data_IF_198354792334
#
_entry.id   IF_198354792334
#
_cell.length_a   1.000
_cell.length_b   1.000
_cell.length_c   1.000
_cell.angle_alpha   90.00
_cell.angle_beta   90.00
_cell.angle_gamma   90.00
#
_symmetry.space_group_name_H-M   'P 1'
#
loop_
_entity.id
_entity.type
_entity.pdbx_description
1 polymer ?
#
# COMPACT_ATOMS: atom_id res chain seq x y z
N UNK A 1 10.18 44.97 4.61
CA UNK A 1 10.27 43.80 5.36
C UNK A 1 9.49 43.19 5.80
N UNK A 2 7.90 43.32 5.39
CA UNK A 2 6.78 42.25 6.08
C UNK A 2 6.50 41.13 5.21
N UNK A 3 6.71 40.36 4.59
CA UNK A 3 6.26 38.98 4.24
C UNK A 3 6.05 37.89 5.27
N UNK A 4 6.00 37.88 5.98
CA UNK A 4 5.60 36.63 6.71
C UNK A 4 4.58 36.59 7.66
N UNK A 5 3.87 36.26 7.02
CA UNK A 5 2.03 35.53 7.79
C UNK A 5 2.89 34.34 8.71
N UNK A 6 1.82 34.36 9.18
CA UNK A 6 2.04 33.03 10.39
C UNK A 6 1.00 31.36 10.08
N UNK A 7 1.80 30.61 10.04
CA UNK A 7 1.21 29.17 9.82
C UNK A 7 -0.12 29.51 10.74
N UNK A 8 -1.27 28.63 9.78
CA UNK A 8 -2.73 28.61 10.49
C UNK A 8 -2.46 27.72 11.72
N UNK A 9 -3.26 27.90 12.82
CA UNK A 9 -3.45 26.55 14.20
C UNK A 9 -3.49 25.52 13.87
N UNK A 10 -2.57 24.67 14.26
CA UNK A 10 -2.32 22.93 14.13
C UNK A 10 -2.09 22.19 15.50
N UNK A 11 -3.15 21.35 15.75
CA UNK A 11 -2.81 20.41 16.71
C UNK A 11 -1.51 19.87 17.03
N UNK A 12 -0.79 19.63 18.19
CA UNK A 12 0.58 18.73 18.41
C UNK A 12 -0.08 18.12 18.90
N UNK A 13 -1.22 17.68 19.84
CA UNK A 13 -1.05 16.76 20.89
C UNK A 13 -1.44 15.66 21.11
N UNK A 14 -1.18 14.63 19.95
CA UNK A 14 -1.14 13.08 19.53
C UNK A 14 -0.19 12.79 18.89
N UNK A 15 0.61 12.02 20.43
CA UNK A 15 2.03 11.24 20.12
C UNK A 15 1.12 10.26 18.82
N UNK A 16 2.50 10.80 17.40
CA UNK A 16 2.21 9.35 16.51
C UNK A 16 0.93 10.19 15.50
N UNK A 17 0.22 11.18 15.51
CA UNK A 17 -0.18 11.74 14.44
C UNK A 17 1.03 12.59 13.51
N UNK A 18 0.86 11.94 12.24
CA UNK A 18 1.82 12.92 11.48
C UNK A 18 0.62 13.51 10.91
N UNK A 19 1.15 15.52 11.08
CA UNK A 19 0.43 16.64 10.30
C UNK A 19 1.02 17.57 9.80
N UNK A 20 0.21 17.70 9.02
CA UNK A 20 0.73 19.17 8.42
C UNK A 20 0.23 20.26 8.47
N UNK A 21 1.48 21.12 8.37
CA UNK A 21 1.04 22.74 8.52
C UNK A 21 1.18 23.19 7.00
N UNK A 22 0.46 24.07 7.18
CA UNK A 22 0.05 25.26 6.02
C UNK A 22 1.08 26.61 6.29
N UNK A 23 2.06 26.84 5.34
CA UNK A 23 2.38 28.60 5.43
C UNK A 23 2.26 29.31 4.09
N UNK A 24 1.09 30.30 4.22
CA UNK A 24 1.13 30.83 2.87
C UNK A 24 1.98 31.97 3.01
N UNK A 25 2.69 32.53 1.92
CA UNK A 25 3.65 33.14 1.42
C UNK A 25 3.21 34.66 0.67
N UNK A 26 3.58 35.76 1.12
CA UNK A 26 2.51 36.87 0.59
C UNK A 26 2.56 36.94 -1.16
N UNK A 27 3.11 35.98 -1.79
CA UNK A 27 2.98 35.50 -3.18
C UNK A 27 2.07 34.39 -3.68
N UNK A 28 0.74 34.23 -2.70
CA UNK A 28 -0.07 33.53 -3.12
C UNK A 28 0.38 31.54 -2.66
N UNK A 29 2.07 31.82 -2.94
CA UNK A 29 2.53 30.23 -2.64
C UNK A 29 2.57 30.14 -0.75
N UNK A 30 1.69 28.77 -1.40
CA UNK A 30 1.18 27.84 0.10
C UNK A 30 2.40 26.29 -0.26
N UNK A 31 3.17 26.67 0.99
CA UNK A 31 4.10 25.70 1.48
C UNK A 31 3.52 24.78 2.82
N UNK A 32 3.79 23.33 2.45
CA UNK A 32 3.41 22.04 3.04
C UNK A 32 4.49 22.05 4.33
N UNK A 33 4.23 21.46 5.32
CA UNK A 33 5.18 21.27 6.13
C UNK A 33 4.69 19.96 6.73
N UNK A 34 5.22 18.91 6.58
CA UNK A 34 4.81 17.94 7.84
C UNK A 34 5.52 17.54 8.72
N UNK A 35 4.79 17.50 9.97
CA UNK A 35 5.02 17.51 11.44
C UNK A 35 5.08 15.95 11.83
N UNK A 36 6.03 15.30 12.37
CA UNK A 36 6.31 14.60 13.08
C UNK A 36 6.43 14.73 14.58
N UNK A 37 6.06 14.16 15.94
CA UNK A 37 6.32 13.61 16.90
C UNK A 37 6.50 12.76 17.35
N UNK A 38 7.75 12.73 18.16
CA UNK A 38 7.96 10.93 18.38
C UNK A 38 8.89 11.91 20.41
N UNK A 39 8.68 10.88 20.90
CA UNK A 39 9.30 11.02 22.24
C UNK A 39 10.23 10.33 22.23
N UNK A 40 11.62 10.98 22.82
CA UNK A 40 12.80 10.48 23.25
C UNK A 40 12.84 9.14 24.11
N UNK A 41 13.86 8.21 23.89
CA UNK A 41 14.27 7.10 24.69
C UNK A 41 13.63 7.21 26.08
N UNK A 42 14.30 8.54 26.85
CA UNK A 42 14.42 8.77 28.06
C UNK A 42 12.42 9.51 28.87
N UNK A 43 11.67 9.19 27.66
CA UNK A 43 10.47 9.71 27.86
C UNK A 43 9.90 10.89 27.93
N UNK A 44 10.62 11.78 28.96
CA UNK A 44 10.62 13.40 29.06
C UNK A 44 11.08 14.55 28.42
N UNK A 45 11.47 14.11 26.93
CA UNK A 45 11.65 14.77 25.86
C UNK A 45 10.94 14.59 24.52
N UNK A 46 9.76 15.20 23.58
CA UNK A 46 9.36 15.42 23.27
C UNK A 46 10.42 16.05 21.88
N UNK A 47 10.25 15.13 20.35
CA UNK A 47 11.34 15.71 19.29
C UNK A 47 10.04 15.89 18.36
N UNK A 48 10.22 17.01 17.58
CA UNK A 48 9.34 17.89 16.49
C UNK A 48 9.63 17.86 15.69
N UNK A 49 9.70 17.30 14.57
CA UNK A 49 10.64 16.94 13.24
C UNK A 49 9.70 17.24 12.39
N UNK A 50 10.21 18.69 11.95
CA UNK A 50 9.45 19.59 10.46
C UNK A 50 10.44 18.96 9.47
N UNK A 51 9.45 18.47 8.40
CA UNK A 51 9.80 17.82 7.17
C UNK A 51 9.32 18.81 5.96
N UNK A 52 9.98 19.01 4.46
CA UNK A 52 9.14 19.09 3.24
C UNK A 52 8.05 18.06 3.47
N UNK A 53 6.97 18.58 2.91
CA UNK A 53 5.55 17.97 2.71
C UNK A 53 5.95 16.75 0.98
N UNK A 54 7.10 17.25 -0.01
CA UNK A 54 7.39 16.49 -1.07
C UNK A 54 8.88 16.91 -0.75
N UNK A 55 9.39 15.61 -1.46
CA UNK A 55 11.08 14.93 -1.16
C UNK A 55 11.35 13.94 -2.21
N UNK A 56 12.41 14.72 -3.38
CA UNK A 56 12.59 13.72 -4.28
C UNK A 56 13.98 13.10 -3.86
N UNK A 57 13.36 12.40 -4.44
CA UNK A 57 15.21 10.83 -4.32
C UNK A 57 15.85 10.80 -5.77
N UNK A 58 16.83 10.60 -6.11
CA UNK A 58 17.57 10.35 -6.54
C UNK A 58 18.52 9.31 -6.79
N UNK A 59 17.84 7.83 -6.70
CA UNK A 59 18.64 6.60 -6.59
C UNK A 59 18.63 6.04 -8.40
N UNK A 60 18.94 7.02 -9.52
CA UNK A 60 19.50 6.41 -11.01
C UNK A 60 20.88 6.58 -10.05
N UNK A 61 21.96 5.93 -11.54
CA UNK A 61 23.15 6.18 -11.28
C UNK A 61 23.78 7.72 -12.40
N UNK A 62 22.58 8.54 -12.84
CA UNK A 62 23.29 9.65 -13.48
C UNK A 62 22.43 10.60 -12.79
N UNK A 63 23.09 12.09 -13.15
CA UNK A 63 23.05 13.16 -13.03
C UNK A 63 20.78 13.43 -13.76
N UNK A 64 19.80 13.99 -12.55
CA UNK A 64 18.74 14.16 -13.07
C UNK A 64 18.19 15.54 -13.10
N UNK A 65 17.31 16.16 -13.77
CA UNK A 65 16.47 17.43 -13.46
C UNK A 65 15.30 17.23 -12.86
N UNK A 66 14.72 17.97 -12.35
CA UNK A 66 13.32 17.99 -12.27
C UNK A 66 12.69 19.32 -11.96
N UNK A 67 10.94 18.85 -12.97
CA UNK A 67 10.48 20.49 -12.57
C UNK A 67 8.78 20.30 -12.88
N UNK A 68 8.53 21.41 -11.89
CA UNK A 68 7.00 21.33 -11.94
C UNK A 68 6.09 22.13 -12.83
N UNK A 69 5.68 21.07 -13.81
CA UNK A 69 4.65 21.26 -15.39
C UNK A 69 3.69 22.59 -15.22
N UNK A 70 3.40 23.40 -13.88
CA UNK A 70 2.53 24.86 -13.82
C UNK A 70 3.06 25.80 -13.82
N UNK A 71 4.38 26.06 -13.90
CA UNK A 71 5.29 26.78 -14.28
C UNK A 71 4.64 27.89 -15.38
N UNK A 72 3.47 28.49 -15.29
CA UNK A 72 2.72 29.36 -16.43
C UNK A 72 3.49 30.69 -16.34
N UNK A 73 4.47 31.29 -15.55
CA UNK A 73 5.43 32.40 -15.40
C UNK A 73 6.98 32.05 -16.35
N UNK A 74 7.10 32.46 -17.53
CA UNK A 74 8.12 32.94 -17.93
C UNK A 74 9.71 32.24 -17.70
N UNK A 75 9.70 31.28 -16.39
CA UNK A 75 11.06 31.03 -16.58
C UNK A 75 10.80 29.28 -15.66
N UNK A 76 10.27 28.26 -16.57
CA UNK A 76 10.39 26.61 -16.04
C UNK A 76 11.88 26.22 -15.05
N UNK A 77 12.23 26.44 -14.38
CA UNK A 77 12.68 26.07 -13.45
C UNK A 77 13.35 24.82 -13.18
N UNK A 78 13.98 24.44 -13.98
CA UNK A 78 14.80 22.87 -13.41
C UNK A 78 15.84 22.75 -12.40
N UNK A 79 15.57 22.14 -11.34
CA UNK A 79 16.05 21.48 -10.33
C UNK A 79 16.84 20.28 -10.34
N UNK A 80 18.03 20.66 -10.62
CA UNK A 80 19.39 18.97 -10.21
C UNK A 80 19.64 18.13 -9.37
N UNK A 81 19.68 17.28 -9.70
CA UNK A 81 19.45 16.25 -8.56
C UNK A 81 20.47 15.44 -9.07
N UNK A 82 21.78 15.40 -8.49
CA UNK A 82 23.12 14.19 -8.17
C UNK A 82 22.55 12.85 -7.61
N UNK A 83 23.20 11.91 -8.35
CA UNK A 83 23.25 10.54 -8.04
C UNK A 83 22.59 10.44 -6.20
N UNK A 84 22.15 9.77 -5.59
CA UNK A 84 22.12 9.51 -3.85
C UNK A 84 21.80 10.67 -3.14
N UNK A 85 21.18 11.92 -4.19
CA UNK A 85 20.68 13.48 -3.38
C UNK A 85 19.41 13.56 -3.51
N UNK A 86 18.95 13.70 -2.06
CA UNK A 86 18.32 14.22 -1.68
C UNK A 86 17.10 15.60 -1.49
N UNK A 87 16.20 16.54 -2.19
CA UNK A 87 16.10 17.58 -2.41
C UNK A 87 14.44 18.01 -1.63
N UNK A 88 14.60 18.90 -1.11
CA UNK A 88 12.76 19.48 -0.65
C UNK A 88 12.52 19.91 -2.23
N UNK A 89 11.09 19.66 -2.59
CA UNK A 89 10.52 20.09 -3.65
C UNK A 89 9.26 20.38 -3.79
N UNK A 90 9.61 22.20 -3.25
CA UNK A 90 8.17 22.82 -3.64
C UNK A 90 7.60 23.20 -4.36
N UNK A 91 6.59 22.61 -4.87
CA UNK A 91 5.01 23.21 -5.77
C UNK A 91 4.83 24.54 -5.97
N UNK A 92 4.34 24.62 -7.29
CA UNK A 92 3.17 26.27 -7.31
C UNK A 92 2.25 25.73 -6.78
N UNK A 93 1.63 24.92 -7.31
CA UNK A 93 0.22 24.09 -7.64
C UNK A 93 0.42 23.06 -6.84
N UNK A 94 0.12 22.69 -5.59
CA UNK A 94 0.28 21.17 -5.09
C UNK A 94 -1.19 20.42 -5.40
N UNK A 95 -2.15 21.02 -5.78
CA UNK A 95 -3.50 19.86 -6.13
C UNK A 95 -3.08 19.53 -7.35
N UNK A 96 -2.59 19.98 -8.02
CA UNK A 96 -2.07 19.46 -9.96
C UNK A 96 -1.00 18.59 -9.64
N UNK A 97 -0.02 18.82 -8.60
CA UNK A 97 1.24 17.85 -8.93
C UNK A 97 1.52 16.95 -9.94
N UNK A 98 1.64 17.74 -10.70
CA UNK A 98 2.49 17.35 -11.96
C UNK A 98 3.69 17.53 -12.34
N UNK A 99 4.55 16.71 -12.92
CA UNK A 99 6.22 17.05 -12.32
C UNK A 99 6.68 16.24 -13.98
N UNK A 100 8.15 16.40 -14.80
CA UNK A 100 8.61 15.97 -15.67
C UNK A 100 10.25 15.66 -15.36
N UNK A 101 10.40 14.63 -15.41
CA UNK A 101 11.98 14.49 -15.61
C UNK A 101 13.12 14.74 -16.75
N UNK A 102 13.94 15.05 -16.81
CA UNK A 102 14.45 15.09 -18.08
C UNK A 102 16.08 14.61 -17.46
N UNK A 103 17.19 13.86 -18.40
CA UNK A 103 18.31 13.75 -18.01
C UNK A 103 19.18 15.45 -18.22
N UNK A 104 20.17 15.21 -17.29
CA UNK A 104 20.94 16.28 -17.25
C UNK A 104 21.81 16.45 -18.57
N UNK A 105 22.64 15.29 -18.98
CA UNK A 105 23.43 15.11 -20.19
C UNK A 105 23.00 15.72 -21.65
N UNK A 106 22.34 15.46 -21.74
CA UNK A 106 21.17 15.24 -23.34
C UNK A 106 20.06 15.90 -23.14
N UNK A 107 18.99 16.30 -22.07
CA UNK A 107 18.17 17.00 -21.85
C UNK A 107 16.74 16.19 -22.57
N UNK A 108 17.12 14.97 -22.84
CA UNK A 108 16.02 13.94 -22.91
C UNK A 108 14.70 14.05 -21.99
N UNK A 109 13.52 14.42 -22.04
CA UNK A 109 12.37 14.56 -21.44
C UNK A 109 11.27 13.60 -20.76
N UNK A 110 10.96 13.34 -19.77
CA UNK A 110 9.84 12.55 -19.63
C UNK A 110 8.74 12.95 -19.88
N UNK A 111 7.97 12.14 -20.65
CA UNK A 111 5.96 12.27 -20.37
C UNK A 111 5.78 12.75 -18.86
N UNK A 112 4.62 13.68 -18.63
CA UNK A 112 4.42 14.34 -17.78
C UNK A 112 3.62 13.23 -16.36
N UNK A 113 3.98 13.21 -15.26
CA UNK A 113 3.12 11.91 -14.31
C UNK A 113 2.90 12.90 -13.23
N UNK A 114 1.92 12.07 -12.40
CA UNK A 114 1.36 12.87 -11.04
C UNK A 114 1.98 12.44 -9.96
N UNK A 115 1.99 13.46 -8.82
CA UNK A 115 2.55 12.88 -7.81
C UNK A 115 1.91 12.62 -6.57
N UNK A 116 0.41 12.88 -7.09
CA UNK A 116 -0.29 13.15 -5.83
C UNK A 116 -1.31 11.86 -5.28
N UNK A 117 -0.64 10.65 -6.38
CA UNK A 117 -1.59 9.21 -5.98
C UNK A 117 -0.12 8.19 -5.72
N UNK A 118 -0.35 7.42 -5.11
CA UNK A 118 0.72 6.56 -4.46
C UNK A 118 0.75 5.48 -5.90
N UNK A 119 1.94 5.35 -7.04
CA UNK A 119 2.31 4.47 -8.33
C UNK A 119 3.63 4.23 -8.17
N UNK A 120 3.35 3.42 -9.11
CA UNK A 120 5.36 2.86 -9.62
C UNK A 120 4.66 3.17 -11.11
N UNK A 121 6.01 3.92 -12.18
CA UNK A 121 5.36 3.85 -13.35
C UNK A 121 7.53 3.93 -14.28
N UNK A 122 7.07 3.11 -15.19
CA UNK A 122 8.12 3.21 -15.70
C UNK A 122 8.32 4.38 -17.15
N UNK A 123 8.49 5.49 -17.16
CA UNK A 123 8.82 6.68 -17.81
C UNK A 123 9.59 6.24 -18.79
N UNK A 124 9.09 6.34 -20.52
CA UNK A 124 9.85 6.09 -21.28
C UNK A 124 10.54 7.43 -21.92
N UNK A 125 11.79 7.28 -21.91
CA UNK A 125 13.45 8.46 -22.58
C UNK A 125 13.41 8.64 -23.88
N UNK A 126 13.68 9.46 -25.03
CA UNK A 126 14.17 8.64 -25.58
C UNK A 126 15.40 9.19 -26.26
N UNK A 127 16.30 8.20 -25.54
CA UNK A 127 17.87 8.20 -25.27
C UNK A 127 18.02 6.47 -25.95
N UNK A 128 19.07 6.90 -26.36
CA UNK A 128 19.83 5.43 -26.87
C UNK A 128 20.52 3.98 -25.82
N UNK A 129 21.21 4.68 -24.76
CA UNK A 129 21.68 4.24 -23.35
C UNK A 129 20.74 4.07 -22.55
N UNK A 130 19.50 4.85 -22.39
CA UNK A 130 18.83 4.95 -21.21
C UNK A 130 17.50 4.96 -21.31
N UNK A 131 16.75 4.65 -22.28
CA UNK A 131 15.38 3.98 -23.21
C UNK A 131 14.70 4.75 -22.30
N UNK A 132 14.90 4.61 -20.78
CA UNK A 132 13.61 5.12 -19.66
C UNK A 132 14.49 4.63 -18.20
N UNK A 133 13.40 5.60 -17.22
CA UNK A 133 13.70 6.00 -16.15
C UNK A 133 12.60 5.15 -14.98
N UNK A 134 12.84 4.31 -13.60
CA UNK A 134 11.97 4.12 -13.13
C UNK A 134 11.77 5.35 -12.13
N UNK A 135 10.21 5.36 -11.98
CA UNK A 135 9.53 6.62 -10.66
C UNK A 135 8.78 5.73 -9.88
N UNK A 136 8.77 6.12 -8.43
CA UNK A 136 8.06 5.21 -7.29
C UNK A 136 7.71 6.66 -6.54
N UNK A 137 6.16 6.55 -6.80
CA UNK A 137 5.40 7.66 -5.69
C UNK A 137 5.19 7.12 -4.68
N UNK A 138 5.48 7.32 -2.90
CA UNK A 138 4.68 6.87 -2.17
C UNK A 138 4.42 8.20 -1.42
N UNK A 139 3.04 8.75 -1.52
CA UNK A 139 2.06 9.57 -1.28
C UNK A 139 1.21 8.88 -0.14
N UNK A 140 1.74 9.57 1.19
CA UNK A 140 0.40 9.20 2.13
C UNK A 140 -0.32 10.20 2.66
N UNK A 141 -1.32 9.83 3.24
CA UNK A 141 -2.33 11.27 3.89
C UNK A 141 -1.18 11.88 4.98
N UNK A 142 -0.53 11.35 5.58
CA UNK A 142 0.01 12.16 6.60
C UNK A 142 1.67 12.27 6.74
N UNK A 143 2.68 11.60 5.78
CA UNK A 143 4.06 11.42 5.85
C UNK A 143 4.52 12.00 4.78
N UNK A 144 3.78 12.75 3.88
CA UNK A 144 4.39 13.50 2.91
C UNK A 144 4.07 12.93 1.56
N UNK A 145 4.87 13.70 0.20
CA UNK A 145 4.86 12.51 -0.75
C UNK A 145 6.75 12.33 -0.91
N UNK A 146 6.84 11.42 -1.18
CA UNK A 146 8.44 10.80 -1.78
C UNK A 146 8.31 10.46 -3.42
N UNK A 147 8.80 10.94 -4.08
CA UNK A 147 9.23 10.72 -5.34
C UNK A 147 10.87 10.39 -5.61
N UNK A 148 10.62 9.28 -6.13
CA UNK A 148 12.30 8.29 -6.28
C UNK A 148 12.37 7.93 -7.48
N UNK A 149 13.33 8.56 -8.15
CA UNK A 149 14.00 8.00 -9.63
C UNK A 149 14.64 6.68 -9.24
N UNK A 150 14.61 5.95 -10.14
CA UNK A 150 15.83 4.66 -10.10
C UNK A 150 16.29 4.32 -11.90
N UNK A 151 16.98 3.97 -11.95
CA UNK A 151 17.54 3.56 -12.97
C UNK A 151 16.43 2.06 -13.50
N UNK A 152 16.18 2.03 -14.62
CA UNK A 152 15.26 1.19 -15.13
C UNK A 152 15.72 -0.39 -14.80
N UNK A 153 15.29 -1.69 -14.05
CA UNK A 153 15.82 -3.06 -13.86
C UNK A 153 14.12 -3.74 -15.39
N UNK A 154 15.18 -5.08 -15.22
CA UNK A 154 13.89 -5.80 -15.73
C UNK A 154 12.96 -6.42 -15.12
N UNK A 155 11.60 -6.48 -15.43
CA UNK A 155 10.38 -6.13 -14.34
C UNK A 155 10.02 -4.80 -14.47
N UNK A 156 10.43 -3.75 -14.32
CA UNK A 156 9.78 -2.54 -14.35
C UNK A 156 8.83 -1.85 -15.13
N UNK A 157 8.90 -2.52 -16.77
CA UNK A 157 8.22 -2.42 -17.84
C UNK A 157 6.78 -3.07 -17.82
N UNK A 158 5.25 -2.42 -17.17
CA UNK A 158 4.32 -2.98 -17.52
C UNK A 158 3.98 -4.18 -18.28
N UNK A 159 4.55 -4.08 -19.35
CA UNK A 159 4.16 -5.40 -20.35
C UNK A 159 4.95 -5.62 -21.17
N UNK A 160 5.05 -6.91 -21.76
CA UNK A 160 6.20 -7.58 -22.47
C UNK A 160 5.25 -7.77 -23.67
N UNK A 161 5.28 -7.22 -24.95
CA UNK A 161 4.55 -7.71 -25.85
C UNK A 161 5.35 -8.38 -26.24
N UNK A 162 4.68 -9.89 -27.16
CA UNK A 162 5.00 -10.77 -27.95
C UNK A 162 4.37 -10.80 -29.24
N UNK A 163 4.99 -10.69 -30.24
CA UNK A 163 4.30 -11.45 -31.60
C UNK A 163 4.52 -13.10 -31.67
N UNK A 164 4.19 -13.59 -31.55
CA UNK A 164 4.09 -14.82 -32.46
C UNK A 164 3.69 -15.68 -33.65
N UNK A 165 3.38 -14.43 -34.17
CA UNK A 165 2.66 -14.49 -35.61
C UNK A 165 3.87 -14.86 -36.49
N UNK A 166 3.54 -15.69 -37.50
CA UNK A 166 4.43 -15.64 -38.39
C UNK A 166 4.62 -14.90 -39.39
N UNK A 167 3.59 -14.25 -40.01
CA UNK A 167 3.14 -13.17 -41.18
C UNK A 167 2.60 -11.26 -40.64
N UNK A 168 1.62 -11.56 -39.48
CA UNK A 168 1.10 -10.12 -39.63
C UNK A 168 1.90 -9.65 -38.01
N UNK A 169 2.17 -8.28 -38.79
CA UNK A 169 2.45 -7.56 -37.52
C UNK A 169 1.89 -6.73 -37.04
N UNK A 170 1.91 -6.58 -35.97
CA UNK A 170 0.64 -6.08 -35.06
C UNK A 170 1.23 -4.53 -34.89
N UNK A 171 0.33 -3.77 -35.07
CA UNK A 171 0.10 -2.31 -34.69
C UNK A 171 -0.34 -2.01 -32.84
N UNK A 172 0.46 -0.84 -32.00
CA UNK A 172 -0.21 -1.17 -30.89
C UNK A 172 0.25 0.74 -30.15
N UNK A 173 -0.47 0.94 -29.51
CA UNK A 173 -1.10 2.07 -28.96
C UNK A 173 -1.62 2.29 -27.23
N UNK A 174 -1.36 3.44 -26.82
CA UNK A 174 -2.28 3.40 -25.64
C UNK A 174 -3.36 4.38 -26.34
N UNK A 175 -4.47 3.64 -25.33
CA UNK A 175 -6.03 4.59 -25.91
C UNK A 175 -5.64 6.00 -25.72
N UNK A 176 -6.36 6.69 -26.60
CA UNK A 176 -5.87 8.47 -27.28
C UNK A 176 -4.51 8.66 -27.40
N UNK A 177 -3.69 7.73 -27.52
CA UNK A 177 -2.34 8.29 -28.38
C UNK A 177 -2.54 8.13 -29.88
N UNK A 178 -1.93 9.09 -30.66
CA UNK A 178 -1.27 9.06 -32.07
C UNK A 178 -0.30 8.08 -32.22
N UNK A 179 0.59 7.81 -31.39
CA UNK A 179 2.24 7.48 -31.74
C UNK A 179 1.49 5.84 -32.02
N UNK A 180 0.92 5.86 -32.70
CA UNK A 180 0.98 3.76 -33.26
C UNK A 180 2.56 3.30 -33.82
N UNK A 181 2.94 2.18 -32.92
CA UNK A 181 4.39 1.45 -33.02
C UNK A 181 3.56 0.11 -34.18
N UNK A 182 5.03 -0.95 -34.18
CA UNK A 182 4.33 -1.64 -35.14
C UNK A 182 5.34 -3.02 -34.63
N UNK A 183 4.92 -3.84 -33.85
CA UNK A 183 5.66 -5.21 -33.32
C UNK A 183 5.58 -6.09 -34.95
N UNK A 184 6.86 -6.11 -35.65
CA UNK A 184 6.62 -7.15 -36.31
C UNK A 184 6.65 -8.70 -35.84
N UNK A 185 6.37 -9.60 -37.17
CA UNK A 185 6.43 -10.97 -36.76
C UNK A 185 7.41 -11.57 -36.00
N UNK A 186 7.03 -12.76 -35.13
CA UNK A 186 8.09 -13.06 -34.28
C UNK A 186 9.49 -12.47 -33.41
N UNK A 187 8.56 -11.21 -32.62
CA UNK A 187 9.49 -10.06 -32.50
C UNK A 187 8.71 -10.00 -30.74
N UNK A 188 9.44 -9.33 -29.91
CA UNK A 188 9.08 -8.77 -28.88
C UNK A 188 9.12 -7.24 -28.33
N UNK A 189 8.54 -6.24 -27.58
CA UNK A 189 9.38 -5.23 -27.06
C UNK A 189 8.56 -4.84 -25.75
N UNK A 190 9.33 -4.44 -24.83
CA UNK A 190 9.08 -3.80 -23.40
C UNK A 190 8.38 -2.58 -23.81
N UNK A 191 6.73 -2.90 -23.20
CA UNK A 191 6.04 -1.61 -23.31
C UNK A 191 5.86 -0.28 -22.35
N UNK A 192 5.59 0.55 -22.26
CA UNK A 192 5.38 1.53 -21.19
C UNK A 192 4.64 2.32 -21.78
N UNK A 193 3.43 3.27 -21.25
CA UNK A 193 2.55 4.20 -21.00
C UNK A 193 3.13 5.56 -21.83
N UNK A 194 2.89 6.14 -23.37
CA UNK A 194 3.50 7.08 -23.61
C UNK A 194 2.61 8.47 -23.02
N UNK A 195 1.63 8.22 -21.93
CA UNK A 195 1.14 9.27 -21.22
C UNK A 195 0.62 8.62 -19.85
N UNK A 196 1.50 8.97 -19.13
CA UNK A 196 1.30 8.59 -17.46
C UNK A 196 -0.06 8.93 -17.04
N UNK A 197 -0.35 10.24 -17.55
CA UNK A 197 -1.40 10.79 -17.31
C UNK A 197 -2.60 10.39 -17.56
N UNK A 198 -2.83 9.05 -18.82
CA UNK A 198 -3.94 9.11 -19.23
C UNK A 198 -4.72 7.39 -18.95
N UNK A 199 -5.46 7.10 -19.04
CA UNK A 199 -6.04 5.77 -19.32
C UNK A 199 -4.73 4.81 -19.45
N UNK A 200 -4.69 3.72 -18.77
CA UNK A 200 -3.39 2.38 -18.86
C UNK A 200 -4.17 1.49 -18.89
N UNK A 201 -4.69 1.81 -20.64
CA UNK A 201 -5.64 0.71 -21.71
C UNK A 201 -4.70 1.13 -22.80
N UNK A 202 -4.28 -0.51 -23.26
CA UNK A 202 -3.47 -0.74 -24.57
C UNK A 202 -4.43 -1.38 -25.83
N UNK A 203 -3.91 -0.90 -26.81
CA UNK A 203 -4.61 -0.41 -28.06
C UNK A 203 -4.17 -1.78 -29.05
N UNK A 204 -4.52 -2.56 -29.61
CA UNK A 204 -3.45 -3.47 -30.54
C UNK A 204 -4.44 -3.75 -31.58
N UNK A 205 -4.34 -3.61 -32.56
CA UNK A 205 -4.63 -4.40 -33.97
C UNK A 205 -3.49 -5.07 -34.94
N UNK A 206 -4.49 -6.36 -35.69
CA UNK A 206 -3.70 -7.16 -36.84
C UNK A 206 -4.84 -6.98 -37.64
N UNK A 207 -4.25 -6.14 -38.76
CA UNK A 207 -4.56 -6.09 -39.78
C UNK A 207 -5.82 -4.63 -39.93
N UNK A 208 -7.03 -4.97 -40.32
CA UNK A 208 -8.22 -4.11 -40.21
C UNK A 208 -9.12 -4.38 -38.77
N UNK A 209 -8.46 -5.91 -37.40
CA UNK A 209 -8.71 -5.73 -36.56
C UNK A 209 -8.38 -4.90 -35.39
N UNK A 210 -9.08 -4.74 -34.00
CA UNK A 210 -8.36 -3.68 -33.47
C UNK A 210 -9.08 -3.89 -32.26
N UNK A 211 -8.93 -3.66 -31.15
CA UNK A 211 -9.37 -4.49 -30.16
C UNK A 211 -8.36 -3.48 -28.70
N UNK A 212 -9.05 -2.96 -27.57
CA UNK A 212 -8.42 -2.41 -26.71
C UNK A 212 -8.24 -3.69 -25.18
N UNK A 213 -7.16 -3.38 -24.61
CA UNK A 213 -7.00 -4.64 -23.91
C UNK A 213 -6.80 -3.68 -22.46
N UNK A 214 -7.23 -4.16 -21.28
CA UNK A 214 -7.12 -3.78 -19.89
C UNK A 214 -5.53 -4.74 -19.33
N UNK A 215 -4.85 -4.20 -18.52
CA UNK A 215 -3.64 -4.90 -17.45
C UNK A 215 -4.46 -6.05 -17.28
N UNK A 216 -5.44 -6.39 -16.61
CA UNK A 216 -5.81 -7.82 -16.05
C UNK A 216 -5.92 -8.97 -16.90
N UNK A 217 -5.64 -9.63 -16.74
CA UNK A 217 -5.47 -10.39 -17.35
C UNK A 217 -6.93 -11.98 -17.99
N UNK A 218 -6.66 -11.68 -19.40
CA UNK A 218 -7.99 -12.81 -19.87
C UNK A 218 -6.92 -13.32 -21.15
N UNK A 219 -6.99 -14.44 -21.12
CA UNK A 219 -6.83 -14.57 -22.55
C UNK A 219 -8.26 -14.09 -23.54
N UNK A 220 -8.36 -14.10 -24.59
CA UNK A 220 -9.12 -13.86 -25.43
C UNK A 220 -8.67 -13.86 -27.12
N UNK A 221 -9.79 -13.77 -27.68
CA UNK A 221 -9.98 -13.89 -28.96
C UNK A 221 -9.40 -12.38 -29.53
N UNK A 222 -8.53 -11.87 -30.39
CA UNK A 222 -8.12 -10.57 -31.07
C UNK A 222 -9.16 -10.30 -32.21
N UNK A 223 -9.21 -11.50 -33.20
CA UNK A 223 -9.64 -11.31 -34.33
C UNK A 223 -9.38 -12.22 -35.67
N UNK A 224 -10.04 -12.52 -36.86
CA UNK A 224 -9.43 -13.19 -37.74
C UNK A 224 -9.00 -12.63 -38.78
N UNK A 225 -7.44 -12.43 -39.41
CA UNK A 225 -7.01 -12.21 -40.35
C UNK A 225 -6.74 -12.73 -41.69
N UNK A 226 -7.00 -12.91 -42.39
CA UNK A 226 -7.56 -13.62 -43.34
C UNK A 226 -7.78 -15.29 -42.71
N UNK A 227 -7.11 -16.40 -42.97
CA UNK A 227 -7.56 -17.67 -43.19
C UNK A 227 -6.87 -17.94 -41.45
N UNK A 228 -6.56 -17.32 -40.63
CA UNK A 228 -5.97 -17.43 -39.28
C UNK A 228 -6.50 -16.82 -38.42
N UNK A 229 -6.53 -17.32 -36.83
CA UNK A 229 -7.20 -16.90 -35.57
C UNK A 229 -6.65 -16.20 -34.69
N UNK A 230 -6.21 -15.38 -34.63
CA UNK A 230 -5.07 -14.50 -33.79
C UNK A 230 -6.03 -14.65 -32.21
N UNK A 231 -5.46 -15.13 -31.71
CA UNK A 231 -5.84 -14.84 -30.29
C UNK A 231 -4.50 -14.56 -29.59
N UNK A 232 -4.81 -13.73 -27.89
CA UNK A 232 -4.04 -13.40 -27.13
C UNK A 232 -4.21 -14.33 -25.73
N UNK A 233 -2.94 -13.89 -25.07
CA UNK A 233 -3.15 -14.63 -23.33
C UNK A 233 -1.85 -13.92 -22.96
N UNK A 234 -2.14 -13.53 -21.40
CA UNK A 234 -1.33 -13.04 -20.46
C UNK A 234 -1.40 -13.38 -19.34
N UNK A 235 0.14 -13.34 -18.93
CA UNK A 235 0.58 -14.38 -17.74
C UNK A 235 1.71 -13.72 -17.31
N UNK A 236 2.48 -14.40 -16.36
CA UNK A 236 3.70 -13.84 -15.59
C UNK A 236 4.70 -14.69 -15.72
N UNK A 237 5.86 -14.25 -16.17
CA UNK A 237 7.53 -15.06 -16.24
C UNK A 237 8.05 -14.45 -15.43
N UNK A 238 8.43 -15.12 -14.74
CA UNK A 238 9.35 -14.37 -13.60
C UNK A 238 9.24 -13.01 -12.25
N UNK A 239 9.53 -11.86 -12.87
CA UNK A 239 9.09 -10.61 -12.58
C UNK A 239 8.20 -9.55 -13.81
N UNK A 240 7.83 -10.24 -14.79
CA UNK A 240 7.67 -9.97 -16.00
C UNK A 240 6.04 -10.34 -16.35
N UNK A 241 5.73 -9.30 -16.52
CA UNK A 241 4.32 -9.36 -17.36
C UNK A 241 4.04 -9.78 -18.72
N UNK A 242 3.75 -10.60 -19.55
CA UNK A 242 4.01 -10.98 -20.83
C UNK A 242 2.33 -10.89 -21.39
N UNK A 243 2.31 -10.44 -22.34
CA UNK A 243 0.95 -10.87 -23.23
C UNK A 243 1.23 -10.64 -24.57
N UNK A 244 1.30 -11.93 -24.73
CA UNK A 244 1.53 -12.98 -26.49
C UNK A 244 0.56 -13.33 -27.12
N UNK A 245 0.60 -12.85 -28.09
CA UNK A 245 -0.08 -12.80 -29.46
C UNK A 245 0.40 -14.04 -30.44
N UNK A 246 -0.58 -15.08 -30.67
CA UNK A 246 -0.23 -16.51 -31.36
C UNK A 246 -1.75 -16.74 -32.39
N UNK A 247 -1.36 -17.43 -33.39
CA UNK A 247 -2.44 -18.27 -34.16
C UNK A 247 -2.14 -19.57 -34.09
N UNK A 248 -1.37 -20.08 -33.06
CA UNK A 248 -1.19 -21.60 -32.25
C UNK A 248 -2.30 -21.87 -31.34
N UNK A 249 -2.85 -22.32 -31.46
CA UNK A 249 -3.86 -22.66 -30.62
C UNK A 249 -3.62 -23.36 -29.31
N UNK A 250 -2.59 -23.96 -29.24
CA UNK A 250 -1.45 -24.92 -28.15
C UNK A 250 -0.54 -24.18 -27.86
N UNK A 251 -0.46 -22.96 -28.11
CA UNK A 251 0.47 -22.00 -27.45
C UNK A 251 -0.19 -21.55 -26.47
N UNK A 252 -1.42 -20.71 -27.01
CA UNK A 252 -2.18 -20.24 -26.23
C UNK A 252 -2.86 -21.02 -24.95
N UNK A 253 -2.94 -22.14 -25.12
CA UNK A 253 -3.59 -23.38 -24.25
C UNK A 253 -2.96 -23.16 -23.54
N UNK A 254 -1.40 -23.64 -23.52
CA UNK A 254 -0.24 -23.93 -22.40
C UNK A 254 -0.02 -22.87 -21.69
N UNK A 255 -0.24 -21.56 -22.56
CA UNK A 255 0.52 -20.21 -21.87
C UNK A 255 -0.75 -19.83 -20.88
N UNK A 256 -2.05 -20.17 -21.07
CA UNK A 256 -3.40 -20.13 -20.41
C UNK A 256 -3.05 -20.46 -19.29
N UNK A 257 -2.47 -21.84 -18.93
CA UNK A 257 -2.21 -22.48 -17.71
C UNK A 257 -1.21 -21.80 -16.77
N UNK A 258 -0.58 -20.69 -17.49
CA UNK A 258 0.44 -20.12 -16.75
C UNK A 258 -0.04 -19.11 -15.69
N UNK A 259 0.46 -18.69 -14.46
CA UNK A 259 -0.15 -17.79 -13.49
C UNK A 259 -0.16 -16.67 -14.26
N UNK A 260 -1.19 -15.80 -13.50
CA UNK A 260 -1.65 -14.32 -14.47
C UNK A 260 -1.55 -13.51 -13.06
N UNK A 261 -1.81 -12.07 -13.63
CA UNK A 261 -1.78 -11.02 -12.38
C UNK A 261 -2.91 -10.96 -11.85
N UNK A 262 -3.99 -11.83 -11.77
CA UNK A 262 -5.18 -11.85 -10.91
C UNK A 262 -5.44 -13.78 -10.37
N UNK A 263 -4.14 -14.15 -10.39
CA UNK A 263 -3.87 -15.78 -9.99
C UNK A 263 -4.51 -15.32 -8.01
N UNK A 264 -5.44 -16.01 -7.62
CA UNK A 264 -5.93 -16.55 -6.66
C UNK A 264 -4.75 -16.86 -5.97
N UNK A 265 -4.24 -16.51 -4.61
CA UNK A 265 -3.64 -17.31 -3.32
C UNK A 265 -4.10 -18.68 -3.16
N UNK A 266 -3.43 -19.63 -3.51
CA UNK A 266 -3.79 -21.04 -3.91
C UNK A 266 -3.54 -21.55 -2.19
N UNK A 267 -2.91 -21.31 -1.98
CA UNK A 267 -2.36 -21.89 -0.68
C UNK A 267 -2.25 -20.72 0.63
N UNK A 268 -2.59 -20.87 1.77
CA UNK A 268 -2.98 -19.88 3.13
C UNK A 268 -2.58 -20.94 4.34
N UNK A 269 -1.33 -20.00 4.95
CA UNK A 269 -1.45 -20.60 6.62
C UNK A 269 -1.33 -18.99 7.50
N UNK A 270 -2.61 -19.39 8.32
CA UNK A 270 -2.69 -18.45 9.89
C UNK A 270 -1.88 -18.83 10.94
N UNK A 271 -1.01 -18.04 11.57
CA UNK A 271 -0.71 -18.30 12.84
C UNK A 271 -0.91 -17.50 13.58
N UNK A 272 -1.67 -17.97 15.19
CA UNK A 272 -2.05 -16.90 15.97
C UNK A 272 -1.06 -17.29 17.00
N UNK A 273 -0.51 -16.55 17.59
CA UNK A 273 0.81 -16.59 18.85
C UNK A 273 0.25 -15.62 20.31
N UNK A 274 -0.48 -16.38 21.12
CA UNK A 274 -0.85 -15.27 21.96
C UNK A 274 0.14 -14.58 22.62
N UNK A 275 1.25 -15.04 23.30
CA UNK A 275 1.89 -14.98 23.87
C UNK A 275 3.50 -15.24 23.34
N UNK A 276 4.47 -14.07 23.15
CA UNK A 276 5.77 -15.02 23.03
C UNK A 276 6.67 -13.83 23.92
N UNK A 277 7.29 -14.09 24.73
CA UNK A 277 8.41 -13.30 25.35
C UNK A 277 9.96 -13.78 24.90
N UNK A 278 11.23 -12.92 24.41
CA UNK A 278 12.57 -13.82 24.97
C UNK A 278 13.57 -12.50 25.62
N UNK A 279 13.67 -13.26 26.47
CA UNK A 279 14.96 -12.46 27.37
C UNK A 279 16.02 -12.74 27.27
N UNK A 280 16.96 -11.77 27.51
CA UNK A 280 18.50 -11.42 26.83
C UNK A 280 18.87 -11.22 28.40
N UNK A 281 20.04 -12.49 28.66
CA UNK A 281 21.21 -12.62 29.82
C UNK A 281 21.77 -12.81 30.01
N UNK A 282 22.42 -11.41 30.66
CA UNK A 282 24.34 -11.71 31.15
C UNK A 282 24.98 -12.94 31.09
N UNK A 283 25.31 -13.85 30.13
CA UNK A 283 26.13 -14.95 30.37
C UNK A 283 27.78 -14.68 31.89
N UNK A 284 27.94 -13.94 32.21
CA UNK A 284 28.69 -13.80 33.27
C UNK A 284 27.85 -13.60 34.57
N UNK A 285 26.93 -12.54 34.22
CA UNK A 285 26.29 -12.33 35.94
C UNK A 285 24.99 -13.01 36.07
N UNK A 286 25.05 -14.04 34.84
CA UNK A 286 23.28 -14.16 34.63
C UNK A 286 21.75 -13.83 35.35
N UNK A 287 22.25 -12.51 34.94
CA UNK A 287 20.66 -11.57 35.09
C UNK A 287 20.34 -11.31 33.88
N UNK A 288 18.81 -10.69 34.03
CA UNK A 288 18.29 -10.65 33.00
C UNK A 288 18.53 -9.36 32.38
N UNK A 289 18.93 -8.89 31.11
CA UNK A 289 19.61 -7.63 30.73
C UNK A 289 17.84 -7.12 30.07
N UNK A 290 17.09 -7.96 29.41
CA UNK A 290 16.32 -6.84 28.74
C UNK A 290 15.42 -8.35 28.56
N UNK A 291 14.08 -7.92 28.66
CA UNK A 291 12.58 -8.75 28.75
C UNK A 291 11.88 -7.97 27.52
N UNK A 292 11.85 -8.80 26.31
CA UNK A 292 10.68 -8.47 25.03
C UNK A 292 9.41 -9.14 25.22
N UNK A 293 8.72 -8.87 25.40
CA UNK A 293 7.09 -9.89 24.85
C UNK A 293 6.10 -9.25 24.10
N UNK A 294 5.82 -10.09 23.17
CA UNK A 294 4.71 -9.81 22.52
C UNK A 294 3.06 -10.77 23.17
N UNK A 295 2.20 -9.64 23.82
CA UNK A 295 1.49 -10.10 24.71
C UNK A 295 -0.13 -10.09 24.05
N UNK A 296 -0.67 -10.82 24.49
CA UNK A 296 -2.05 -10.68 24.03
C UNK A 296 -2.89 -9.29 23.94
N UNK A 297 -2.99 -8.86 23.11
CA UNK A 297 -4.40 -7.23 23.25
C UNK A 297 -5.07 -7.53 24.55
N UNK A 298 -5.41 -6.26 25.35
CA UNK A 298 -6.20 -6.36 26.47
C UNK A 298 -7.70 -7.03 25.84
N UNK A 299 -8.55 -7.15 26.27
CA UNK A 299 -9.87 -8.08 25.87
C UNK A 299 -10.99 -6.42 25.82
N UNK A 300 -11.54 -6.99 24.77
CA UNK A 300 -12.31 -5.66 24.70
C UNK A 300 -13.57 -6.28 24.06
N UNK A 301 -14.80 -5.91 24.84
CA UNK A 301 -16.19 -6.37 24.01
C UNK A 301 -16.74 -5.62 23.44
N UNK A 302 -17.50 -5.44 22.03
CA UNK A 302 -17.47 -4.79 20.84
C UNK A 302 -19.22 -4.94 20.85
N UNK A 303 -19.98 -3.70 20.04
CA UNK A 303 -21.32 -4.19 20.34
C UNK A 303 -20.87 -4.45 18.06
N UNK A 304 -21.53 -5.07 17.60
CA UNK A 304 -22.01 -4.77 16.32
C UNK A 304 -23.72 -4.32 16.05
N UNK A 305 -22.96 -2.98 15.33
CA UNK A 305 -24.79 -1.88 14.88
C UNK A 305 -24.87 -1.95 13.43
N UNK A 306 -25.56 -2.24 12.99
CA UNK A 306 -25.57 -2.73 11.34
C UNK A 306 -24.34 -3.30 10.54
N UNK A 307 -23.05 -2.53 10.33
CA UNK A 307 -22.12 -3.11 9.67
C UNK A 307 -20.55 -2.40 10.31
N UNK A 308 -21.10 -1.89 11.23
CA UNK A 308 -20.06 -1.06 12.30
C UNK A 308 -19.96 -1.91 13.53
N UNK A 309 -18.44 -2.59 13.90
CA UNK A 309 -17.94 -3.04 15.27
C UNK A 309 -17.54 -1.65 15.93
N UNK A 310 -18.13 -1.46 17.18
CA UNK A 310 -17.86 -0.33 18.34
C UNK A 310 -17.71 -1.14 19.41
N UNK A 311 -16.62 -0.74 20.24
CA UNK A 311 -16.13 -1.08 21.64
C UNK A 311 -16.90 -0.35 22.59
N UNK A 312 -17.84 -0.92 23.80
CA UNK A 312 -18.33 -0.42 25.19
C UNK A 312 -17.54 0.22 25.62
N UNK A 313 -18.34 1.00 26.59
CA UNK A 313 -17.16 2.29 27.21
C UNK A 313 -16.09 1.31 28.04
N UNK A 314 -14.90 2.03 28.55
CA UNK A 314 -14.07 1.64 29.82
C UNK A 314 -14.41 0.72 30.58
N UNK A 315 -15.45 1.41 31.32
CA UNK A 315 -15.80 1.01 32.64
C UNK A 315 -16.87 0.27 32.42
N UNK A 316 -17.95 -0.44 31.29
CA UNK A 316 -18.72 -1.55 30.97
C UNK A 316 -17.77 -2.70 30.74
N UNK A 317 -16.62 -2.51 29.55
CA UNK A 317 -15.65 -3.25 29.48
C UNK A 317 -15.38 -4.10 30.66
N UNK A 318 -14.42 -3.20 31.36
CA UNK A 318 -13.84 -4.15 32.77
C UNK A 318 -15.22 -5.03 33.57
N UNK A 319 -16.15 -4.54 33.76
CA UNK A 319 -16.82 -5.26 34.87
C UNK A 319 -17.72 -6.41 33.73
N UNK A 320 -17.69 -6.59 32.70
CA UNK A 320 -18.51 -7.58 32.14
C UNK A 320 -17.33 -8.12 31.75
N UNK A 321 -16.05 -7.91 31.45
CA UNK A 321 -14.76 -9.47 31.15
C UNK A 321 -14.41 -9.72 33.00
N UNK A 322 -14.52 -9.35 34.14
CA UNK A 322 -14.89 -9.88 35.25
C UNK A 322 -15.77 -10.58 35.57
N UNK A 323 -17.01 -10.42 35.14
CA UNK A 323 -17.89 -11.11 35.43
C UNK A 323 -17.96 -12.54 34.28
N UNK A 324 -17.38 -12.15 33.19
CA UNK A 324 -17.19 -13.45 31.98
C UNK A 324 -16.09 -14.41 32.94
N UNK A 325 -15.47 -13.45 33.63
CA UNK A 325 -13.81 -14.60 34.09
C UNK A 325 -14.62 -15.10 35.78
N UNK A 326 -15.38 -14.49 36.30
CA UNK A 326 -16.26 -15.57 37.06
C UNK A 326 -16.70 -16.81 36.79
N UNK A 327 -17.28 -16.23 35.78
CA UNK A 327 -18.71 -17.42 35.31
C UNK A 327 -17.25 -18.53 34.20
N UNK A 328 -16.55 -18.28 33.41
CA UNK A 328 -15.32 -19.25 33.40
C UNK A 328 -14.93 -20.33 34.55
N UNK A 329 -14.36 -19.72 35.64
CA UNK A 329 -13.58 -19.81 36.50
C UNK A 329 -14.72 -21.09 36.93
N UNK A 330 -16.26 -20.36 37.02
CA UNK A 330 -17.20 -21.77 38.07
C UNK A 330 -17.62 -22.82 37.04
N UNK A 331 -17.02 -22.79 35.36
CA UNK A 331 -17.35 -23.43 34.76
C UNK A 331 -16.45 -24.81 34.40
N UNK A 332 -15.29 -23.99 34.71
CA UNK A 332 -14.29 -25.11 35.24
C UNK A 332 -14.28 -26.04 36.17
N UNK A 333 -14.56 -25.12 37.39
CA UNK A 333 -14.82 -26.05 38.45
C UNK A 333 -16.11 -26.86 38.91
N UNK A 334 -17.16 -26.69 37.70
CA UNK A 334 -18.32 -27.47 37.95
C UNK A 334 -18.83 -28.13 36.60
N UNK A 335 -18.38 -28.65 35.31
CA UNK A 335 -18.30 -28.90 33.45
C UNK A 335 -19.62 -29.76 33.57
N UNK A 336 -20.18 -30.32 34.18
CA UNK A 336 -21.47 -30.84 33.78
C UNK A 336 -23.13 -29.98 34.40
N UNK A 337 -23.02 -28.58 34.82
CA UNK A 337 -23.85 -28.05 35.89
C UNK A 337 -24.69 -27.07 34.47
N UNK A 338 -25.44 -27.71 34.11
CA UNK A 338 -26.21 -27.18 33.40
C UNK A 338 -27.32 -25.61 33.89
N UNK A 339 -26.96 -25.10 35.53
CA UNK A 339 -27.99 -24.49 35.85
C UNK A 339 -27.36 -22.88 35.60
N UNK A 340 -25.58 -23.01 35.65
CA UNK A 340 -24.49 -22.27 34.75
C UNK A 340 -24.83 -21.41 34.19
N UNK A 341 -25.63 -22.19 32.95
CA UNK A 341 -26.08 -21.60 31.29
C UNK A 341 -27.08 -20.89 32.07
N UNK A 342 -27.61 -20.79 33.37
CA UNK A 342 -29.10 -19.60 32.94
C UNK A 342 -28.79 -18.60 34.20
N UNK A 343 -27.74 -18.70 34.72
CA UNK A 343 -27.11 -17.63 35.57
C UNK A 343 -27.43 -15.54 34.79
N UNK A 344 -28.17 -15.01 35.15
CA UNK A 344 -27.75 -13.75 35.28
C UNK A 344 -27.42 -12.70 35.73
N UNK A 345 -26.15 -11.73 35.37
CA UNK A 345 -25.34 -11.01 36.18
C UNK A 345 -26.51 -9.80 35.95
N UNK A 346 -26.16 -8.97 37.02
CA UNK A 346 -26.45 -8.08 36.72
C UNK A 346 -25.91 -6.35 36.88
N UNK A 347 -25.33 -5.26 36.15
CA UNK A 347 -24.96 -4.17 36.42
C UNK A 347 -25.41 -3.07 36.41
N UNK A 348 -24.80 -1.95 37.03
CA UNK A 348 -25.72 -0.60 37.04
C UNK A 348 -26.76 -0.44 36.03
N UNK A 349 -25.94 -0.36 34.67
CA UNK A 349 -26.70 -0.52 33.26
C UNK A 349 -27.15 -1.24 32.75
N UNK A 350 -27.01 -2.72 33.28
CA UNK A 350 -27.80 -3.50 32.53
C UNK A 350 -28.18 -4.12 33.70
N UNK A 351 -29.80 -4.48 33.83
CA UNK A 351 -30.69 -5.45 34.14
C UNK A 351 -30.19 -6.99 34.22
N UNK A 352 -30.14 -7.18 33.34
CA UNK A 352 -29.93 -9.05 32.92
C UNK A 352 -28.41 -9.10 31.99
N UNK A 353 -27.59 -9.34 32.39
CA UNK A 353 -26.33 -10.53 31.35
C UNK A 353 -26.38 -11.70 31.46
N UNK A 354 -26.51 -12.53 30.22
CA UNK A 354 -26.24 -13.73 30.12
C UNK A 354 -25.13 -13.70 28.76
N UNK A 355 -24.26 -14.70 29.38
CA UNK A 355 -23.08 -15.36 28.02
C UNK A 355 -23.44 -16.41 27.66
N UNK A 356 -23.22 -16.44 26.54
CA UNK A 356 -23.31 -17.50 25.49
C UNK A 356 -22.06 -17.76 24.76
N UNK A 357 -20.75 -18.44 25.59
CA UNK A 357 -19.70 -18.76 24.67
C UNK A 357 -18.79 -17.49 24.63
N UNK A 358 -18.20 -16.96 23.50
CA UNK A 358 -17.77 -15.73 23.41
C UNK A 358 -18.68 -14.09 23.23
N UNK A 359 -20.05 -14.69 23.30
CA UNK A 359 -20.74 -13.73 23.44
C UNK A 359 -21.61 -13.15 24.61
N UNK A 360 -22.12 -11.95 24.82
CA UNK A 360 -23.07 -11.28 25.85
C UNK A 360 -24.02 -10.58 25.36
N UNK A 361 -25.36 -11.22 25.86
CA UNK A 361 -26.61 -10.44 25.92
C UNK A 361 -27.17 -9.41 26.91
N UNK A 362 -26.69 -8.09 26.70
CA UNK A 362 -27.26 -7.18 27.84
C UNK A 362 -28.59 -6.97 27.22
N UNK A 363 -29.65 -6.92 28.45
CA UNK A 363 -30.52 -6.27 28.89
C UNK A 363 -30.57 -4.39 29.24
N UNK A 364 -31.07 -4.00 28.88
CA UNK A 364 -30.75 -2.52 29.36
C UNK A 364 -31.93 -2.30 30.67
N UNK A 365 -32.11 -1.43 31.36
CA UNK A 365 -33.57 -1.01 31.76
C UNK A 365 -34.66 -0.64 31.46
N UNK A 366 -34.50 -0.16 29.90
CA UNK A 366 -35.54 0.22 29.51
C UNK A 366 -36.28 -1.04 28.26
N UNK A 367 -35.59 -2.07 28.50
CA UNK A 367 -35.78 -3.44 28.39
C UNK A 367 -35.06 -4.04 26.58
N UNK A 368 -33.97 -2.85 26.16
CA UNK A 368 -34.20 -2.74 25.03
C UNK A 368 -32.30 -4.24 25.53
N UNK A 369 -32.47 -5.06 24.64
CA UNK A 369 -31.40 -5.76 23.99
C UNK A 369 -30.06 -5.34 23.70
N UNK A 370 -28.76 -5.87 23.52
CA UNK A 370 -27.71 -5.90 22.72
C UNK A 370 -26.92 -6.76 23.31
N UNK A 371 -26.24 -7.01 21.98
CA UNK A 371 -25.26 -8.42 21.68
C UNK A 371 -24.02 -8.09 21.73
N UNK A 372 -23.13 -7.61 22.87
CA UNK A 372 -21.63 -7.96 23.07
C UNK A 372 -20.69 -9.30 22.50
N UNK A 373 -19.85 -8.70 21.64
CA UNK A 373 -18.89 -10.09 20.94
C UNK A 373 -17.65 -9.80 21.78
N UNK A 374 -17.19 -10.53 22.78
CA UNK A 374 -16.08 -10.75 23.17
C UNK A 374 -15.01 -10.90 21.72
N UNK A 375 -13.92 -10.13 22.09
CA UNK A 375 -12.57 -10.06 20.84
C UNK A 375 -11.31 -9.69 22.10
N UNK A 376 -10.41 -10.53 21.69
CA UNK A 376 -8.80 -10.25 21.53
C UNK A 376 -7.77 -10.47 20.65
N UNK A 377 -7.36 -9.84 20.79
CA UNK A 377 -6.18 -9.76 18.91
C UNK A 377 -5.09 -10.78 19.94
N UNK A 378 -4.60 -11.79 18.87
CA UNK A 378 -3.20 -12.38 19.44
C UNK A 378 -1.95 -11.14 19.64
N UNK A 379 -1.24 -11.70 20.56
CA UNK A 379 0.25 -11.08 20.48
C UNK A 379 0.79 -10.95 19.04
N UNK A 380 0.94 -11.83 18.19
CA UNK A 380 1.36 -12.08 17.10
C UNK A 380 0.62 -12.85 16.06
N UNK A 381 0.20 -12.24 15.39
CA UNK A 381 -0.81 -12.56 13.70
C UNK A 381 -0.16 -12.90 12.88
N UNK A 382 0.17 -13.93 11.98
CA UNK A 382 1.12 -14.22 10.95
C UNK A 382 -0.02 -14.81 9.75
N UNK A 383 -0.24 -13.92 8.92
CA UNK A 383 -1.02 -14.60 7.62
C UNK A 383 0.16 -14.30 6.53
N UNK A 384 0.77 -15.86 5.99
CA UNK A 384 1.22 -16.13 5.03
C UNK A 384 0.51 -16.71 3.92
N UNK A 385 0.11 -16.51 2.94
CA UNK A 385 -0.37 -16.89 1.59
C UNK A 385 0.60 -16.49 -0.36
N UNK A 386 0.54 -17.63 -0.23
CA UNK A 386 1.29 -17.88 -1.73
C UNK A 386 -0.08 -18.72 -2.76
N UNK A 387 0.58 -18.90 -4.14
CA UNK A 387 0.44 -19.00 -5.62
C UNK A 387 1.67 -19.35 -6.32
N UNK A 388 1.56 -19.58 -7.24
CA UNK A 388 2.71 -20.42 -7.89
C UNK A 388 3.60 -19.29 -8.47
N UNK A 389 2.95 -17.97 -8.13
CA UNK A 389 3.93 -16.82 -8.57
C UNK A 389 3.95 -15.78 -7.43
N UNK A 390 3.19 -15.99 -6.52
CA UNK A 390 3.24 -14.73 -5.71
C UNK A 390 3.46 -15.35 -4.35
N UNK A 391 3.44 -14.64 -3.28
CA UNK A 391 3.76 -14.63 -1.94
C UNK A 391 3.55 -13.54 -1.20
N UNK A 392 2.11 -13.67 -0.56
CA UNK A 392 1.79 -12.35 0.60
C UNK A 392 1.96 -13.02 2.11
N UNK A 393 3.04 -12.04 2.83
CA UNK A 393 3.23 -12.15 4.32
C UNK A 393 2.71 -10.93 5.52
N UNK A 394 1.86 -10.86 5.59
CA UNK A 394 1.10 -10.34 6.65
C UNK A 394 1.03 -10.31 8.20
N UNK A 395 2.17 -9.63 8.88
CA UNK A 395 2.51 -9.81 10.44
C UNK A 395 1.51 -8.37 10.89
N UNK A 396 1.10 -8.86 11.90
CA UNK A 396 0.46 -7.58 12.62
C UNK A 396 0.72 -8.10 13.64
N UNK A 397 1.25 -7.02 14.95
CA UNK A 397 1.70 -6.88 16.21
C UNK A 397 1.20 -6.36 17.01
N UNK A 398 -0.20 -6.36 17.95
CA UNK A 398 -0.63 -5.52 18.33
C UNK A 398 -0.40 -5.22 19.98
N UNK A 399 0.50 -5.57 20.77
CA UNK A 399 1.18 -5.44 21.69
C UNK A 399 2.82 -6.17 21.61
N UNK A 400 3.18 -4.61 22.19
CA UNK A 400 4.96 -4.85 22.46
C UNK A 400 4.80 -4.75 23.84
N UNK A 401 5.98 -5.10 25.12
CA UNK A 401 5.94 -4.95 25.95
C UNK A 401 7.95 -4.91 26.12
N UNK A 402 8.48 -3.74 26.61
CA UNK A 402 9.81 -3.93 26.58
C UNK A 402 10.12 -3.90 28.02
N UNK A 403 10.94 -4.63 28.96
CA UNK A 403 11.46 -4.03 30.48
C UNK A 403 13.09 -4.13 30.55
N UNK A 404 13.58 -2.85 30.30
CA UNK A 404 14.79 -3.17 30.71
C UNK A 404 15.31 -3.27 32.03
N UNK A 405 16.28 -4.32 31.98
CA UNK A 405 16.73 -4.61 33.95
C UNK A 405 17.75 -3.83 34.21
N UNK A 406 18.50 -2.66 33.24
CA UNK A 406 19.92 -1.82 33.71
C UNK A 406 19.63 -0.71 33.70
N UNK A 407 19.70 -0.87 35.20
CA UNK A 407 20.11 0.54 36.11
C UNK A 407 21.18 1.53 35.98
#
# INVERSE_FOLDING_TARGET
DNTKNWSEKFSLDVIKSTGMASCKVTNDRTYMICVDISTCSFGLTKIVTLSPSVVIINKSTIEIEVVDTVSDREQVKWRPLNPEQIIPFWLYDIKKGVIRVRYTHNRVTSSPFMMNQKHRTLLRMDDEERPAIYVEVTATDFDGVRVIFGDYKIGDAPLLLVNCLKKDPLSFCQVDDVRTQVLPPLNYVYYTWSDPLKPKELVISCGSKKKTLELTPRCGFLGQDGDHNVSYTTFVDGVQTVLLFSDDTKVIEATSGMPSLAESMSQRVQIGIHDIGLSIVNDVTREEMLYISLNKSKVVWTETRRLRVRPLSHDINIHLEELYRTQLEQRETNPDDKELLKNKYHMEQFREISFHGHTAELVNSKGQRKIAKRQALDGLWIDYAWSVTNASLRIKINRVQIDNQLD
#
